data_IF_592339141816
#
_entry.id   IF_592339141816
#
_cell.length_a   1.000
_cell.length_b   1.000
_cell.length_c   1.000
_cell.angle_alpha   90.00
_cell.angle_beta   90.00
_cell.angle_gamma   90.00
#
_symmetry.space_group_name_H-M   'P 1'
#
loop_
_entity.id
_entity.type
_entity.pdbx_description
1 polymer ?
#
# COMPACT_ATOMS: atom_id res chain seq x y z
N UNK A 1 10.12 12.17 7.57
CA UNK A 1 9.29 11.96 5.78
C UNK A 1 7.90 11.36 6.27
N UNK A 2 7.25 11.53 5.87
CA UNK A 2 6.18 10.54 6.16
C UNK A 2 4.96 10.27 4.67
N UNK A 3 4.67 9.07 4.34
CA UNK A 3 3.97 8.81 3.32
C UNK A 3 2.46 8.47 3.83
N UNK A 4 1.37 9.00 3.28
CA UNK A 4 0.24 8.20 3.28
C UNK A 4 -0.59 7.89 1.89
N UNK A 5 -1.04 6.94 2.09
CA UNK A 5 -1.22 6.25 0.96
C UNK A 5 -3.00 6.31 0.94
N UNK A 6 -3.64 6.74 -0.29
CA UNK A 6 -5.53 6.23 -0.40
C UNK A 6 -5.21 5.37 -1.71
N UNK A 7 -5.40 4.29 -1.50
CA UNK A 7 -5.92 3.17 -2.43
C UNK A 7 -7.48 2.81 -2.66
N UNK A 8 -7.66 2.85 -4.22
CA UNK A 8 -8.78 2.48 -4.63
C UNK A 8 -8.43 1.04 -5.58
N UNK A 9 -8.59 -0.52 -5.44
CA UNK A 9 -7.89 -1.58 -5.93
C UNK A 9 -9.19 -1.72 -7.17
N UNK A 10 -8.65 -1.79 -8.35
CA UNK A 10 -9.92 -1.97 -9.43
C UNK A 10 -10.65 -3.37 -9.29
N UNK A 11 -9.22 -4.17 -8.97
CA UNK A 11 -9.56 -5.48 -9.21
C UNK A 11 -9.72 -5.88 -7.27
N UNK A 12 -10.37 -7.62 -6.96
CA UNK A 12 -10.82 -7.45 -6.07
C UNK A 12 -9.60 -8.52 -5.70
N UNK A 13 -9.07 -8.86 -6.24
CA UNK A 13 -7.93 -9.98 -5.43
C UNK A 13 -6.84 -9.61 -5.02
N UNK A 14 -5.82 -10.15 -4.80
CA UNK A 14 -4.47 -9.98 -4.25
C UNK A 14 -4.00 -8.26 -4.77
N UNK A 15 -3.78 -7.44 -3.78
CA UNK A 15 -2.89 -6.58 -3.96
C UNK A 15 -1.98 -6.42 -2.93
N UNK A 16 -0.84 -5.20 -3.45
CA UNK A 16 0.16 -4.33 -1.93
C UNK A 16 1.28 -5.55 -2.37
N UNK A 17 1.85 -5.93 -3.23
CA UNK A 17 3.00 -6.55 -4.12
C UNK A 17 3.94 -5.69 -4.77
N UNK A 18 3.54 -4.42 -5.07
CA UNK A 18 4.41 -3.51 -5.74
C UNK A 18 5.21 -2.59 -4.40
N UNK A 19 6.72 -2.65 -4.45
CA UNK A 19 7.39 -2.19 -3.88
C UNK A 19 7.60 -0.56 -3.84
N UNK A 20 7.91 -0.29 -2.57
CA UNK A 20 8.17 1.14 -2.55
C UNK A 20 9.92 1.22 -2.61
N UNK A 21 10.29 2.27 -3.36
CA UNK A 21 11.41 2.20 -3.83
C UNK A 21 12.32 3.53 -3.29
N UNK A 22 12.92 3.65 -2.81
CA UNK A 22 14.03 5.36 -2.40
C UNK A 22 15.12 5.39 -3.16
N UNK A 23 15.04 5.97 -4.34
CA UNK A 23 16.38 6.43 -4.93
C UNK A 23 16.86 8.00 -4.16
N UNK A 24 18.09 7.93 -3.87
CA UNK A 24 18.60 8.19 -2.85
C UNK A 24 19.67 9.21 -3.51
N UNK A 25 19.84 10.30 -3.31
CA UNK A 25 21.21 11.18 -4.35
C UNK A 25 21.67 11.12 -5.49
N UNK A 26 22.29 10.05 -6.12
CA UNK A 26 22.79 10.25 -7.85
C UNK A 26 22.61 8.83 -7.95
N UNK A 27 21.36 8.23 -7.05
CA UNK A 27 20.64 7.04 -7.76
C UNK A 27 20.31 6.77 -9.56
N UNK A 28 19.74 6.39 -9.87
CA UNK A 28 19.69 6.59 -11.38
C UNK A 28 19.04 5.13 -12.06
N UNK A 29 19.44 4.19 -12.04
CA UNK A 29 18.60 2.71 -12.34
C UNK A 29 18.00 1.83 -11.12
N UNK A 30 19.23 1.45 -9.69
CA UNK A 30 18.68 0.81 -8.82
C UNK A 30 18.73 1.76 -7.32
N UNK A 31 17.68 1.19 -6.92
CA UNK A 31 17.31 2.57 -5.54
C UNK A 31 18.42 1.78 -4.54
N UNK A 32 18.82 2.86 -3.50
CA UNK A 32 19.34 2.41 -2.32
C UNK A 32 18.74 1.63 -1.54
N UNK A 33 17.63 2.07 -1.33
CA UNK A 33 16.09 1.13 -0.68
C UNK A 33 15.28 0.57 -1.83
N UNK A 34 15.22 -0.61 -1.22
CA UNK A 34 13.92 -1.28 -2.06
C UNK A 34 12.97 -2.22 -1.25
N UNK A 35 11.81 -2.13 -0.91
CA UNK A 35 10.84 -3.38 -0.45
C UNK A 35 10.29 -4.31 -0.92
N UNK A 36 9.40 -4.65 -0.28
CA UNK A 36 8.83 -5.98 -0.80
C UNK A 36 7.00 -5.76 -0.87
N UNK A 37 6.58 -4.82 -0.56
CA UNK A 37 5.42 -4.97 -0.94
C UNK A 37 4.80 -3.57 -0.23
N UNK A 38 3.76 -3.27 -0.85
CA UNK A 38 2.84 -1.65 -0.37
C UNK A 38 2.48 -1.82 0.88
N UNK A 39 2.17 -2.97 1.28
CA UNK A 39 1.50 -3.47 2.45
C UNK A 39 2.54 -3.70 3.60
N UNK A 40 3.47 -4.40 3.57
CA UNK A 40 4.58 -4.34 4.00
C UNK A 40 5.35 -3.19 4.45
N UNK A 41 5.37 -2.95 3.63
CA UNK A 41 5.44 -1.24 3.83
C UNK A 41 4.99 -0.21 5.02
N UNK A 42 3.67 -0.14 5.31
CA UNK A 42 2.94 -0.13 5.88
C UNK A 42 2.88 -0.90 6.94
N UNK A 43 3.52 -1.97 7.26
CA UNK A 43 3.26 -3.02 8.56
C UNK A 43 2.14 -3.97 8.25
N UNK A 44 2.05 -4.29 6.97
CA UNK A 44 0.37 -5.16 7.20
C UNK A 44 0.95 -6.07 6.02
N UNK A 45 1.84 -7.44 6.77
CA UNK A 45 2.16 -8.54 6.11
C UNK A 45 0.54 -9.53 6.00
N UNK A 46 1.00 -10.55 4.81
CA UNK A 46 -0.11 -11.46 5.01
C UNK A 46 -1.77 -10.67 4.80
N UNK A 47 -1.91 -9.39 3.78
CA UNK A 47 -2.78 -9.16 3.45
C UNK A 47 -3.73 -8.59 4.99
N UNK A 48 -3.03 -7.93 5.46
CA UNK A 48 -3.32 -7.25 6.40
C UNK A 48 -4.33 -8.11 7.39
N UNK A 49 -3.93 -9.54 7.45
CA UNK A 49 -5.07 -10.44 8.32
C UNK A 49 -5.28 -11.21 7.65
N UNK A 50 -5.97 -11.02 6.37
CA UNK A 50 -7.15 -12.34 5.49
C UNK A 50 -6.99 -13.38 5.80
N UNK A 51 -5.35 -14.09 5.69
CA UNK A 51 -5.31 -15.36 5.79
C UNK A 51 -5.88 -16.15 7.05
N UNK A 52 -5.84 -15.38 7.83
CA UNK A 52 -7.22 -16.57 9.25
C UNK A 52 -8.23 -16.67 9.13
N UNK A 53 -9.04 -15.19 8.63
CA UNK A 53 -10.34 -15.44 8.49
C UNK A 53 -11.16 -15.05 7.37
N UNK A 54 -10.26 -14.15 6.21
CA UNK A 54 -10.44 -13.66 4.94
C UNK A 54 -11.30 -12.06 4.98
N UNK A 55 -11.01 -11.54 6.11
CA UNK A 55 -11.42 -9.94 6.48
C UNK A 55 -9.67 -9.12 7.09
N UNK A 56 -9.66 -8.35 5.98
CA UNK A 56 -8.58 -7.12 6.30
C UNK A 56 -9.23 -6.79 7.73
N UNK A 57 -8.17 -6.48 8.64
CA UNK A 57 -8.12 -5.82 10.21
C UNK A 57 -7.16 -4.49 9.90
N UNK A 58 -8.21 -3.68 10.27
CA UNK A 58 -7.63 -2.06 10.28
C UNK A 58 -6.82 -1.61 11.45
N UNK A 59 -5.82 -0.95 11.83
CA UNK A 59 -5.04 -1.07 12.63
C UNK A 59 -4.63 0.79 12.92
N UNK A 60 -3.88 1.35 13.98
CA UNK A 60 -3.00 2.62 14.19
C UNK A 60 -2.00 1.84 15.09
N UNK A 61 -0.67 2.36 14.48
CA UNK A 61 0.24 2.37 15.86
C UNK A 61 0.98 4.18 15.42
N UNK A 62 1.88 4.21 16.50
CA UNK A 62 2.44 5.51 16.57
C UNK A 62 2.93 6.16 15.14
N UNK A 63 3.67 4.98 14.28
CA UNK A 63 4.65 5.38 13.20
C UNK A 63 3.69 5.11 11.68
N UNK A 64 3.43 3.59 11.88
CA UNK A 64 2.45 3.57 10.88
C UNK A 64 1.19 2.70 11.05
N UNK A 65 0.11 2.64 9.72
CA UNK A 65 -0.91 1.94 10.35
C UNK A 65 -2.00 1.73 8.77
N UNK A 66 -2.84 1.61 9.23
CA UNK A 66 -3.83 0.89 8.22
C UNK A 66 -5.37 1.36 8.97
N UNK A 67 -5.64 2.40 8.83
CA UNK A 67 -7.04 3.43 9.92
C UNK A 67 -7.98 3.34 8.57
N UNK A 68 -7.99 2.53 7.65
CA UNK A 68 -9.62 2.71 7.04
C UNK A 68 -9.05 1.75 5.94
N UNK A 69 -10.31 0.84 5.98
CA UNK A 69 -10.88 -0.02 5.16
C UNK A 69 -12.04 -0.27 5.15
N UNK A 70 -12.60 -0.11 3.68
CA UNK A 70 -14.05 -0.56 3.01
C UNK A 70 -14.13 -1.44 1.74
N UNK A 71 -15.02 -2.39 2.03
CA UNK A 71 -15.02 -3.82 0.84
C UNK A 71 -15.46 -3.32 0.19
N UNK A 72 -16.98 -2.46 0.67
CA UNK A 72 -17.44 -2.16 -0.57
C UNK A 72 -17.78 -0.57 -0.33
N UNK A 73 -17.26 0.06 -1.08
CA UNK A 73 -16.98 1.53 -1.25
C UNK A 73 -18.37 1.80 -1.60
N UNK A 74 -19.09 2.58 -0.56
CA UNK A 74 -21.09 3.04 -0.99
C UNK A 74 -20.55 4.04 -1.74
N UNK A 75 -20.97 4.19 -2.57
CA UNK A 75 -21.21 5.13 -3.32
C UNK A 75 -22.49 5.48 -3.63
N UNK A 76 -23.13 6.51 -3.43
CA UNK A 76 -24.78 7.19 -3.63
C UNK A 76 -24.75 6.39 -5.03
N UNK A 77 -26.32 5.99 -5.50
CA UNK A 77 -26.77 5.92 -6.79
C UNK A 77 -26.17 6.83 -7.86
N UNK A 78 -25.95 5.60 -9.15
CA UNK A 78 -26.38 4.50 -9.44
C UNK A 78 -25.73 3.47 -8.79
N UNK A 79 -24.43 3.48 -8.26
CA UNK A 79 -23.99 2.09 -8.17
C UNK A 79 -24.56 1.42 -7.25
N UNK A 80 -24.40 -0.15 -7.55
CA UNK A 80 -24.32 -0.93 -6.26
C UNK A 80 -23.27 -1.15 -4.74
N UNK A 81 -23.46 -1.13 -4.08
CA UNK A 81 -22.55 -1.63 -3.28
C UNK A 81 -21.37 -2.70 -3.70
N UNK A 82 -22.06 -3.41 -4.58
CA UNK A 82 -20.97 -4.57 -4.98
C UNK A 82 -20.18 -4.21 -6.37
N UNK A 83 -20.40 -3.30 -6.61
CA UNK A 83 -19.90 -2.60 -8.14
C UNK A 83 -18.91 -1.91 -8.03
N UNK A 84 -18.43 -1.76 -6.72
CA UNK A 84 -17.52 -0.61 -6.15
C UNK A 84 -16.23 -0.93 -5.86
N UNK A 85 -15.25 -0.75 -5.81
CA UNK A 85 -13.59 -1.36 -5.85
C UNK A 85 -13.31 -0.82 -3.93
N UNK A 86 -12.74 -1.70 -3.49
CA UNK A 86 -12.62 -1.62 -2.33
C UNK A 86 -11.51 -0.40 -2.06
N UNK A 87 -11.75 -0.18 -0.90
CA UNK A 87 -10.83 1.43 -0.42
C UNK A 87 -10.10 1.23 0.80
N UNK A 88 -8.86 1.71 0.29
CA UNK A 88 -8.05 1.59 1.67
C UNK A 88 -7.47 2.46 1.96
N UNK A 89 -6.89 3.07 2.98
CA UNK A 89 -5.96 4.19 3.11
C UNK A 89 -4.71 3.74 4.43
N UNK A 90 -3.40 3.83 3.99
CA UNK A 90 -2.12 3.55 4.97
C UNK A 90 -1.44 4.83 5.17
N UNK A 91 -0.32 4.42 6.38
CA UNK A 91 0.33 5.53 6.64
C UNK A 91 2.07 4.90 6.90
N UNK A 92 2.58 5.84 6.58
CA UNK A 92 3.88 5.19 7.56
C UNK A 92 4.79 6.99 7.47
N UNK A 93 5.36 6.68 8.86
CA UNK A 93 5.81 7.71 9.24
C UNK A 93 7.55 7.49 9.42
N UNK A 94 8.31 8.06 8.66
CA UNK A 94 10.02 7.56 9.16
C UNK A 94 10.47 8.33 10.04
N UNK A 95 10.33 8.11 11.51
CA UNK A 95 11.25 8.99 12.76
C UNK A 95 11.95 7.88 13.29
N UNK A 96 11.23 6.93 13.47
CA UNK A 96 12.64 6.13 13.96
C UNK A 96 12.95 5.43 12.87
N UNK A 97 13.00 5.49 11.68
CA UNK A 97 13.82 4.73 10.64
C UNK A 97 13.88 6.30 9.68
N UNK A 98 14.49 7.28 9.72
CA UNK A 98 14.38 8.07 8.90
C UNK A 98 15.67 8.30 7.65
N UNK A 99 14.93 8.58 6.42
CA UNK A 99 15.32 8.32 5.48
C UNK A 99 16.22 9.56 5.03
N UNK A 100 17.58 9.08 4.88
CA UNK A 100 18.87 10.12 4.92
C UNK A 100 19.08 10.55 3.12
N UNK A 101 19.34 11.76 3.16
CA UNK A 101 19.74 11.97 1.86
C UNK A 101 20.36 13.33 1.76
N UNK A 102 21.26 13.66 0.96
CA UNK A 102 22.08 15.10 0.40
C UNK A 102 21.82 15.51 -0.15
N UNK A 103 21.42 15.50 -1.54
CA UNK A 103 21.24 16.52 -2.53
C UNK A 103 19.46 16.31 -2.97
N UNK A 104 19.40 14.65 -3.06
CA UNK A 104 17.68 14.75 -3.92
C UNK A 104 17.04 13.14 -3.13
N UNK A 105 15.65 13.33 -3.01
CA UNK A 105 15.16 11.96 -2.41
C UNK A 105 13.93 11.69 -4.15
N UNK A 106 14.03 10.70 -4.38
CA UNK A 106 12.89 9.90 -5.32
C UNK A 106 12.47 9.24 -4.56
N UNK A 107 10.67 9.06 -4.58
CA UNK A 107 10.27 7.85 -3.54
C UNK A 107 9.27 7.49 -4.61
N UNK A 108 8.96 6.40 -5.25
CA UNK A 108 8.19 5.41 -6.10
C UNK A 108 7.64 4.64 -5.55
N UNK A 109 6.76 4.40 -6.31
CA UNK A 109 5.39 2.78 -5.35
C UNK A 109 5.14 2.04 -7.18
N UNK A 110 5.60 0.79 -6.85
CA UNK A 110 4.68 0.18 -7.94
C UNK A 110 3.70 -0.05 -7.85
N UNK A 111 2.61 -0.22 -8.55
CA UNK A 111 1.28 -0.52 -8.35
C UNK A 111 1.03 -1.85 -9.13
N UNK A 112 1.03 -3.12 -8.30
CA UNK A 112 1.20 -4.85 -8.87
C UNK A 112 0.39 -5.47 -7.58
N UNK A 113 -0.50 -5.94 -8.76
CA UNK A 113 -1.18 -7.17 -7.69
C UNK A 113 -1.48 -8.30 -8.33
N UNK A 114 -2.33 -9.12 -8.24
CA UNK A 114 -2.92 -10.05 -8.47
C UNK A 114 -4.52 -10.41 -9.11
N UNK A 115 -4.80 -10.65 -10.16
CA UNK A 115 -5.83 -10.38 -11.22
C UNK A 115 -6.95 -11.61 -10.55
N UNK A 116 -8.17 -12.01 -11.38
CA UNK A 116 -8.65 -13.20 -10.89
C UNK A 116 -8.45 -13.92 -11.43
N UNK A 117 -7.13 -14.08 -12.99
CA UNK A 117 -6.44 -15.33 -12.97
C UNK A 117 -5.19 -15.76 -12.94
N UNK A 118 -4.84 -14.73 -11.68
CA UNK A 118 -3.13 -15.53 -10.98
C UNK A 118 -2.62 -14.94 -11.72
N UNK A 119 -2.58 -14.02 -12.24
CA UNK A 119 -1.49 -13.09 -13.38
C UNK A 119 -1.29 -12.18 -12.64
N UNK A 120 0.00 -11.73 -12.43
CA UNK A 120 0.37 -10.36 -11.96
C UNK A 120 0.36 -8.70 -12.64
N UNK A 121 0.08 -7.86 -12.53
CA UNK A 121 -0.55 -6.57 -13.03
C UNK A 121 0.36 -5.34 -12.11
#
# INVERSE_FOLDING_TARGET
MGTYLALTTLERHCWGEGEVKFFIDDDQKYPTICGTGSGDYCGGAWSFGTTNDGIEKTFCTLYSGYPYYNKNNIVSYPYSNNDCPPMRRLYRWHIPDPIRFEKALKVTIQQIGRNQFGMFE
#
